data_IF_363252536897
#
_entry.id   IF_363252536897
#
_cell.length_a   1.000
_cell.length_b   1.000
_cell.length_c   1.000
_cell.angle_alpha   90.00
_cell.angle_beta   90.00
_cell.angle_gamma   90.00
#
_symmetry.space_group_name_H-M   'P 1'
#
loop_
_entity.id
_entity.type
_entity.pdbx_description
1 polymer ?
#
# COMPACT_ATOMS: atom_id res chain seq x y z
N UNK A 1 -1.52 12.21 -13.61
CA UNK A 1 -0.43 12.10 -13.01
C UNK A 1 -0.92 11.33 -11.37
N UNK A 2 0.08 10.33 -10.94
CA UNK A 2 -0.11 8.86 -10.05
C UNK A 2 0.81 9.57 -9.13
N UNK A 3 -0.34 9.83 -7.89
CA UNK A 3 0.32 10.07 -6.43
C UNK A 3 0.01 8.88 -5.71
N UNK A 4 1.57 8.08 -5.26
CA UNK A 4 1.51 7.13 -4.14
C UNK A 4 1.37 7.77 -2.55
N UNK A 5 0.24 7.63 -1.80
CA UNK A 5 0.18 8.30 -0.85
C UNK A 5 0.63 6.71 0.06
N UNK A 6 1.80 7.33 0.75
CA UNK A 6 1.98 5.94 2.40
C UNK A 6 2.18 6.44 3.51
N UNK A 7 0.92 6.50 3.73
CA UNK A 7 0.99 6.78 5.32
C UNK A 7 1.90 5.53 5.86
N UNK A 8 3.05 6.00 6.14
CA UNK A 8 3.58 5.23 7.67
C UNK A 8 4.72 5.97 7.69
N UNK A 9 4.74 5.85 9.72
CA UNK A 9 5.85 6.28 10.12
C UNK A 9 6.63 5.43 10.40
N UNK A 10 7.79 5.27 10.32
CA UNK A 10 8.73 4.35 10.54
C UNK A 10 9.34 5.57 11.99
N UNK A 11 8.71 5.03 13.49
CA UNK A 11 9.27 4.82 14.25
C UNK A 11 10.90 5.09 14.04
N UNK A 12 11.37 6.26 14.46
CA UNK A 12 12.89 6.21 14.62
C UNK A 12 13.67 5.75 16.07
N UNK A 13 12.67 5.01 16.67
CA UNK A 13 13.18 4.28 17.38
C UNK A 13 14.59 3.08 17.14
N UNK A 14 15.87 3.12 17.35
CA UNK A 14 16.63 2.60 17.67
C UNK A 14 16.67 1.39 16.72
N UNK A 15 15.39 0.41 16.78
CA UNK A 15 15.48 -0.59 15.73
C UNK A 15 15.95 -1.15 14.32
N UNK A 16 15.31 0.08 13.76
CA UNK A 16 15.79 -0.08 12.19
C UNK A 16 15.75 1.30 11.48
N UNK A 17 16.77 2.64 11.49
CA UNK A 17 16.83 3.46 11.41
C UNK A 17 17.19 3.98 9.76
N UNK A 18 17.48 2.07 9.20
CA UNK A 18 17.52 2.59 7.27
C UNK A 18 16.10 2.34 6.86
N UNK A 19 14.90 2.30 7.61
CA UNK A 19 14.00 1.67 7.04
C UNK A 19 12.86 2.81 6.39
N UNK A 20 13.39 4.13 6.02
CA UNK A 20 13.31 5.28 5.71
C UNK A 20 13.79 4.99 4.33
N UNK A 21 15.18 4.87 4.25
CA UNK A 21 15.86 4.77 3.43
C UNK A 21 15.83 3.90 2.14
N UNK A 22 15.20 2.89 2.72
CA UNK A 22 15.01 1.55 1.89
C UNK A 22 13.79 1.33 1.40
N UNK A 23 12.87 2.05 2.05
CA UNK A 23 11.49 2.62 1.60
C UNK A 23 11.45 3.79 0.20
N UNK A 24 12.29 4.18 0.10
CA UNK A 24 12.75 5.70 -0.85
C UNK A 24 13.62 4.69 -1.68
N UNK A 25 14.24 3.67 -2.26
CA UNK A 25 15.04 3.26 -2.83
C UNK A 25 14.03 2.01 -3.50
N UNK A 26 13.62 1.62 -2.54
CA UNK A 26 12.28 0.26 -2.97
C UNK A 26 11.69 1.65 -4.33
N UNK A 27 10.60 2.81 -4.16
CA UNK A 27 9.94 3.23 -4.70
C UNK A 27 10.54 4.02 -6.07
N UNK A 28 11.41 4.28 -5.77
CA UNK A 28 12.58 4.99 -6.66
C UNK A 28 12.79 3.79 -7.62
N UNK A 29 13.14 2.47 -7.53
CA UNK A 29 13.39 1.63 -8.15
C UNK A 29 12.19 1.19 -9.23
N UNK A 30 10.63 1.54 -8.80
CA UNK A 30 9.84 1.90 -9.89
C UNK A 30 9.44 2.81 -10.44
N UNK A 31 10.72 3.63 -10.35
CA UNK A 31 10.38 5.13 -11.33
C UNK A 31 9.44 6.31 -10.37
N UNK A 32 9.20 5.88 -9.34
CA UNK A 32 8.87 6.92 -8.23
C UNK A 32 9.49 7.77 -8.15
N UNK A 33 9.62 9.21 -8.14
CA UNK A 33 10.38 10.50 -7.74
C UNK A 33 9.82 10.59 -6.18
N UNK A 34 11.61 10.81 -5.54
CA UNK A 34 10.94 11.33 -4.06
C UNK A 34 10.43 12.17 -3.67
N UNK A 35 10.06 13.51 -4.53
CA UNK A 35 9.32 14.28 -4.39
C UNK A 35 7.59 13.61 -4.72
N UNK A 36 7.17 13.16 -5.09
CA UNK A 36 6.20 12.26 -5.16
C UNK A 36 6.23 11.52 -3.68
N UNK A 37 6.65 10.87 -2.84
CA UNK A 37 6.49 10.28 -1.98
C UNK A 37 6.40 10.62 -0.67
N UNK A 38 5.10 10.85 -0.19
CA UNK A 38 5.14 11.47 1.25
C UNK A 38 4.71 10.65 2.63
N UNK A 39 6.00 11.08 3.71
CA UNK A 39 5.79 10.18 4.63
C UNK A 39 5.41 11.12 5.59
N UNK A 40 4.28 10.89 7.00
CA UNK A 40 3.86 11.02 7.79
C UNK A 40 4.68 10.78 8.91
N UNK A 41 4.79 11.45 10.06
CA UNK A 41 5.56 10.98 11.17
C UNK A 41 3.93 10.39 12.88
N UNK A 42 3.39 10.19 12.38
CA UNK A 42 2.38 8.90 13.36
C UNK A 42 2.99 8.15 13.96
N UNK A 43 2.48 7.81 15.05
CA UNK A 43 3.40 6.67 15.57
C UNK A 43 2.80 5.44 15.92
N UNK A 44 3.47 4.54 15.23
CA UNK A 44 3.11 3.12 15.20
C UNK A 44 2.32 2.30 16.13
N UNK A 45 1.25 1.90 15.78
CA UNK A 45 0.45 1.00 17.08
C UNK A 45 -0.21 1.92 17.78
N UNK A 46 -0.39 4.04 17.66
CA UNK A 46 -0.98 4.27 18.01
C UNK A 46 -1.58 5.66 17.26
N UNK A 47 -2.01 4.31 16.12
CA UNK A 47 -3.25 5.88 14.96
C UNK A 47 -4.53 6.18 15.36
N UNK A 48 -5.00 5.07 16.49
CA UNK A 48 -6.19 5.28 17.05
C UNK A 48 -6.48 6.44 18.02
N UNK A 49 -5.11 7.29 18.79
CA UNK A 49 -5.10 8.31 19.22
C UNK A 49 -4.77 9.46 18.82
N UNK A 50 -4.32 9.49 17.25
CA UNK A 50 -4.17 10.42 16.15
C UNK A 50 -5.08 10.24 14.98
N UNK A 51 -6.67 9.83 15.39
CA UNK A 51 -7.26 9.53 14.26
C UNK A 51 -7.91 11.49 13.34
N UNK A 52 -7.93 12.31 14.04
CA UNK A 52 -8.31 13.83 13.92
C UNK A 52 -7.13 14.21 12.65
N UNK A 53 -6.09 13.71 13.83
CA UNK A 53 -4.63 14.66 13.30
C UNK A 53 -4.63 13.79 11.72
N UNK A 54 -4.64 12.24 11.50
CA UNK A 54 -4.67 11.32 10.27
C UNK A 54 -5.74 12.00 9.19
N UNK A 55 -6.96 12.64 9.69
CA UNK A 55 -7.78 12.56 9.22
C UNK A 55 -7.41 14.27 8.44
N UNK A 56 -7.12 15.17 9.30
CA UNK A 56 -6.69 16.35 8.81
C UNK A 56 -5.12 16.50 7.78
N UNK A 57 -4.21 15.53 8.35
CA UNK A 57 -3.19 15.72 7.02
C UNK A 57 -3.70 14.85 5.58
N UNK A 58 -4.85 14.21 5.60
CA UNK A 58 -5.15 13.69 4.62
C UNK A 58 -6.09 14.72 3.96
N UNK A 59 -6.78 15.18 4.25
CA UNK A 59 -7.28 16.44 4.08
C UNK A 59 -7.05 17.23 3.68
N UNK A 60 -5.41 17.80 3.80
CA UNK A 60 -4.37 18.79 3.57
C UNK A 60 -3.87 18.05 1.65
N UNK A 61 -3.59 16.79 1.73
CA UNK A 61 -3.35 15.86 0.72
C UNK A 61 -4.51 16.35 -0.45
N UNK A 62 -5.66 16.19 -0.14
CA UNK A 62 -6.77 16.01 -0.82
C UNK A 62 -7.22 17.37 -1.21
N UNK A 63 -7.04 18.53 -1.24
CA UNK A 63 -6.78 19.97 -1.59
C UNK A 63 -5.48 20.15 -2.16
N UNK A 64 -4.38 19.78 -1.77
CA UNK A 64 -3.26 19.69 -2.59
C UNK A 64 -3.34 19.33 -3.96
N UNK A 65 -3.87 17.83 -4.09
CA UNK A 65 -3.16 17.01 -4.94
C UNK A 65 -4.81 16.88 -5.67
N UNK A 66 -5.87 16.72 -5.13
CA UNK A 66 -7.40 16.64 -6.08
C UNK A 66 -6.97 15.71 -6.76
N UNK A 67 -6.72 14.10 -5.94
CA UNK A 67 -6.74 12.97 -6.83
C UNK A 67 -8.19 12.25 -7.15
N UNK A 68 -8.07 11.63 -8.35
CA UNK A 68 -9.67 11.13 -9.21
C UNK A 68 -9.61 10.23 -8.37
N UNK A 69 -8.45 9.23 -8.43
CA UNK A 69 -8.71 7.70 -7.50
C UNK A 69 -7.53 7.64 -6.45
N UNK A 70 -7.77 7.22 -5.14
CA UNK A 70 -7.01 7.05 -4.03
C UNK A 70 -7.15 5.16 -4.05
N UNK A 71 -5.70 4.65 -3.85
CA UNK A 71 -5.52 3.06 -3.37
C UNK A 71 -5.51 3.45 -1.77
N UNK A 72 -5.98 2.63 -1.20
CA UNK A 72 -5.91 2.15 0.24
C UNK A 72 -5.47 1.16 0.42
N UNK A 73 -5.09 0.37 2.06
CA UNK A 73 -5.10 -0.52 2.37
C UNK A 73 -6.94 -0.49 2.69
N UNK A 74 -7.02 -1.98 1.95
CA UNK A 74 -8.31 -3.01 2.27
C UNK A 74 -8.70 -2.45 4.36
N UNK A 75 -9.79 -3.49 4.67
CA UNK A 75 -9.84 -3.89 6.12
C UNK A 75 -8.87 -4.94 6.15
N UNK A 76 -8.32 -5.02 7.55
CA UNK A 76 -7.62 -5.92 7.76
C UNK A 76 -7.55 -5.91 9.59
N UNK A 77 -6.58 -7.03 9.98
CA UNK A 77 -6.68 -7.04 11.58
C UNK A 77 -5.45 -6.23 11.79
N UNK A 78 -4.84 -5.10 11.25
CA UNK A 78 -3.75 -4.33 11.74
C UNK A 78 -4.62 -3.06 12.25
N UNK A 79 -4.48 -2.91 14.00
CA UNK A 79 -5.39 -1.86 14.24
C UNK A 79 -5.09 -0.33 13.24
N UNK A 80 -3.50 0.00 12.94
CA UNK A 80 -3.22 0.67 12.33
C UNK A 80 -4.08 1.09 10.76
N UNK A 81 -3.84 0.11 10.33
CA UNK A 81 -4.59 -0.27 8.54
C UNK A 81 -6.07 -0.16 8.52
N UNK A 82 -6.56 -0.75 9.69
CA UNK A 82 -8.39 -0.13 10.55
C UNK A 82 -8.14 1.42 10.43
N UNK A 83 -7.72 2.08 10.73
CA UNK A 83 -7.56 3.78 11.48
C UNK A 83 -7.25 4.04 9.63
N UNK A 84 -6.29 3.86 9.40
CA UNK A 84 -6.26 4.45 8.05
C UNK A 84 -6.94 4.50 6.88
N UNK A 85 -7.62 3.53 6.71
CA UNK A 85 -8.85 3.05 6.31
C UNK A 85 -10.08 4.11 6.43
N UNK A 86 -10.01 3.69 7.49
CA UNK A 86 -11.38 4.45 8.12
C UNK A 86 -11.51 6.24 7.96
N UNK A 87 -10.22 6.38 8.56
CA UNK A 87 -9.69 7.79 8.19
C UNK A 87 -9.71 8.21 6.45
N UNK A 88 -8.99 7.32 5.63
CA UNK A 88 -9.37 7.41 3.76
C UNK A 88 -10.56 7.63 3.48
N UNK A 89 -11.75 6.38 4.10
CA UNK A 89 -12.89 6.54 3.36
C UNK A 89 -13.72 7.71 3.79
N UNK A 90 -13.50 8.32 5.10
CA UNK A 90 -14.24 9.47 5.66
C UNK A 90 -13.24 10.47 4.52
N UNK A 91 -12.50 10.76 4.84
CA UNK A 91 -11.88 12.12 4.16
C UNK A 91 -12.16 12.17 2.39
N UNK A 92 -11.69 11.08 1.62
CA UNK A 92 -11.78 10.78 0.11
C UNK A 92 -13.41 9.89 -0.44
N UNK A 93 -14.67 10.10 0.78
CA UNK A 93 -15.80 9.46 0.62
C UNK A 93 -16.49 10.12 -0.83
N UNK A 94 -16.14 10.91 -1.76
CA UNK A 94 -16.33 11.43 -3.30
C UNK A 94 -15.30 11.50 -4.03
N UNK A 95 -14.17 10.24 -3.68
CA UNK A 95 -13.42 10.28 -5.19
C UNK A 95 -13.38 8.88 -4.94
N UNK A 96 -12.94 8.18 -6.09
CA UNK A 96 -12.77 6.74 -6.06
C UNK A 96 -11.79 6.13 -5.35
N UNK A 97 -12.04 4.59 -4.84
CA UNK A 97 -11.38 4.44 -3.51
C UNK A 97 -11.42 3.22 -3.81
N UNK A 98 -9.78 2.58 -4.05
CA UNK A 98 -9.41 0.72 -4.40
C UNK A 98 -8.70 0.56 -3.78
N UNK A 99 -9.10 -0.53 -2.72
CA UNK A 99 -9.06 -1.04 -1.82
C UNK A 99 -8.09 -2.42 -2.12
N UNK A 100 -6.48 -2.58 -1.39
CA UNK A 100 -5.42 -3.34 -1.36
C UNK A 100 -5.21 -4.02 -0.49
N UNK A 101 -4.45 -5.50 -1.03
CA UNK A 101 -4.46 -6.43 0.27
C UNK A 101 -3.08 -6.10 1.04
N UNK A 102 -2.98 -6.52 2.37
CA UNK A 102 -2.15 -6.73 2.78
C UNK A 102 -1.61 -7.84 3.50
N UNK A 103 -0.92 -8.72 2.64
CA UNK A 103 -0.17 -10.31 2.43
C UNK A 103 -0.34 -10.80 4.02
N UNK A 104 0.05 -10.42 4.94
CA UNK A 104 -0.02 -10.87 6.59
C UNK A 104 -1.04 -10.58 7.66
N UNK A 105 -1.84 -9.33 6.85
CA UNK A 105 -3.24 -8.82 7.58
C UNK A 105 -4.11 -8.89 7.10
N UNK A 106 -4.30 -9.34 5.66
CA UNK A 106 -5.50 -9.07 4.92
C UNK A 106 -5.95 -11.29 4.78
N UNK A 107 -6.88 -11.45 6.13
CA UNK A 107 -6.90 -12.78 6.14
C UNK A 107 -8.20 -13.89 5.35
N UNK A 108 -8.96 -12.53 5.25
CA UNK A 108 -10.45 -12.75 4.14
C UNK A 108 -10.60 -11.41 2.93
N UNK A 109 -9.31 -11.70 2.15
CA UNK A 109 -10.02 -11.05 0.95
C UNK A 109 -10.89 -10.60 -0.06
N UNK A 110 -11.58 -9.58 -0.03
CA UNK A 110 -12.60 -8.96 -1.03
C UNK A 110 -11.96 -8.65 -2.17
N UNK A 111 -12.03 -10.17 -2.96
CA UNK A 111 -11.14 -9.53 -4.90
C UNK A 111 -12.45 -8.99 -5.40
N UNK A 112 -12.79 -8.17 -5.92
CA UNK A 112 -13.38 -7.62 -6.79
C UNK A 112 -13.02 -7.07 -8.04
N UNK A 113 -11.79 -6.33 -8.28
CA UNK A 113 -10.93 -5.58 -9.22
C UNK A 113 -9.59 -6.39 -9.66
N UNK A 114 -9.28 -7.13 -10.75
CA UNK A 114 -8.29 -7.65 -11.20
C UNK A 114 -7.19 -6.84 -11.69
N UNK A 115 -5.69 -7.14 -11.91
CA UNK A 115 -5.01 -6.86 -12.62
C UNK A 115 -3.85 -7.19 -13.63
N UNK A 116 -4.15 -7.66 -15.11
CA UNK A 116 -3.04 -8.90 -15.55
C UNK A 116 -2.14 -8.12 -15.58
N UNK A 117 -1.17 -9.12 -15.04
CA UNK A 117 0.64 -8.71 -15.01
C UNK A 117 1.21 -9.44 -16.17
N UNK A 118 2.63 -8.87 -16.59
CA UNK A 118 3.65 -10.22 -17.43
C UNK A 118 4.33 -10.36 -15.68
N UNK A 119 5.01 -11.44 -16.51
CA UNK A 119 6.37 -11.39 -15.56
C UNK A 119 7.46 -10.63 -15.35
N UNK A 120 7.75 -9.48 -16.31
CA UNK A 120 8.15 -8.53 -16.21
C UNK A 120 8.16 -7.69 -15.03
N UNK A 121 6.24 -7.18 -14.78
CA UNK A 121 6.01 -6.47 -13.80
C UNK A 121 6.27 -7.40 -12.95
N UNK A 122 5.90 -8.35 -11.96
CA UNK A 122 5.90 -8.94 -10.82
C UNK A 122 7.35 -9.36 -10.54
N UNK A 123 8.48 -9.08 -11.63
CA UNK A 123 9.88 -9.26 -11.41
C UNK A 123 10.69 -7.45 -11.11
N UNK A 124 9.89 -6.72 -12.01
CA UNK A 124 10.36 -5.08 -11.02
C UNK A 124 9.56 -5.75 -9.34
N UNK A 125 8.59 -5.78 -8.99
CA UNK A 125 7.71 -5.57 -7.67
C UNK A 125 8.82 -6.66 -6.90
N UNK A 126 9.09 -7.78 -7.31
CA UNK A 126 10.46 -8.64 -6.64
C UNK A 126 11.60 -7.39 -5.96
N UNK A 127 12.38 -6.92 -7.41
CA UNK A 127 13.17 -5.93 -7.38
C UNK A 127 12.85 -4.92 -6.57
N UNK A 128 11.72 -4.37 -6.24
CA UNK A 128 11.87 -3.27 -5.64
C UNK A 128 11.66 -3.73 -3.84
N UNK A 129 11.38 -5.17 -3.70
CA UNK A 129 11.07 -5.97 -2.00
C UNK A 129 12.76 -5.65 -2.00
N UNK A 130 13.53 -6.19 -2.81
CA UNK A 130 15.05 -6.62 -2.14
C UNK A 130 15.67 -5.33 -1.24
N UNK A 131 14.88 -3.92 -1.86
CA UNK A 131 15.50 -3.09 -0.94
C UNK A 131 15.22 -2.71 0.14
N UNK A 132 14.55 -3.49 1.05
CA UNK A 132 13.91 -3.55 2.41
C UNK A 132 14.81 -4.89 3.04
N UNK A 133 16.16 -4.66 3.13
CA UNK A 133 16.99 -5.69 3.60
C UNK A 133 16.54 -5.73 5.68
N UNK A 134 15.72 -4.40 5.78
CA UNK A 134 15.27 -4.88 7.57
C UNK A 134 14.17 -5.85 7.13
N UNK A 135 13.26 -6.86 6.02
CA UNK A 135 12.93 -7.50 6.11
C UNK A 135 13.31 -8.98 5.17
N UNK A 136 14.70 -8.78 4.87
CA UNK A 136 14.93 -9.83 4.12
C UNK A 136 14.38 -11.59 4.47
N UNK A 137 14.24 -11.50 5.55
CA UNK A 137 14.05 -12.48 6.17
C UNK A 137 12.53 -12.73 6.47
N UNK A 138 11.02 -11.91 6.23
CA UNK A 138 10.08 -11.91 6.20
C UNK A 138 9.62 -12.84 4.96
N UNK A 139 8.67 -14.73 5.08
CA UNK A 139 8.25 -15.13 4.17
C UNK A 139 8.04 -14.04 3.15
N UNK A 140 6.78 -13.70 3.35
CA UNK A 140 6.22 -12.43 2.15
C UNK A 140 7.02 -11.64 1.26
N UNK A 141 8.27 -11.52 1.84
CA UNK A 141 8.96 -10.67 0.84
C UNK A 141 10.05 -12.29 -0.36
N UNK A 142 9.88 -12.93 0.19
CA UNK A 142 10.27 -14.03 -0.70
C UNK A 142 10.04 -14.09 -2.40
N UNK A 143 10.70 -14.02 -3.36
CA UNK A 143 10.95 -14.07 -5.03
C UNK A 143 9.46 -15.25 -4.91
N UNK A 144 9.88 -16.47 -4.33
CA UNK A 144 8.62 -17.44 -4.87
C UNK A 144 7.71 -17.15 -4.45
N UNK A 145 7.49 -16.57 -3.12
CA UNK A 145 5.97 -15.91 -2.56
C UNK A 145 4.97 -15.29 -2.90
N UNK A 146 6.11 -14.47 -3.54
CA UNK A 146 5.48 -13.01 -4.50
C UNK A 146 4.96 -13.68 -5.87
N UNK A 147 5.80 -14.15 -6.53
CA UNK A 147 5.48 -15.11 -7.53
C UNK A 147 4.04 -16.28 -7.91
N UNK A 148 4.11 -17.23 -6.34
CA UNK A 148 2.87 -17.87 -6.06
C UNK A 148 2.13 -17.45 -6.02
N UNK A 149 1.90 -15.85 -5.76
CA UNK A 149 0.84 -15.18 -4.97
C UNK A 149 0.01 -14.84 -6.18
N UNK A 150 0.46 -14.11 -7.17
CA UNK A 150 0.33 -13.36 -8.77
C UNK A 150 0.10 -14.93 -9.43
N UNK A 151 0.20 -15.56 -9.56
CA UNK A 151 -0.33 -17.15 -10.02
C UNK A 151 -1.75 -17.38 -9.87
N UNK A 152 -1.42 -17.83 -8.32
CA UNK A 152 -3.39 -17.93 -7.64
C UNK A 152 -4.21 -17.06 -7.97
N UNK A 153 -3.69 -16.03 -8.04
CA UNK A 153 -4.63 -14.68 -8.07
C UNK A 153 -5.03 -14.63 -9.67
N UNK A 154 -4.00 -14.85 -10.26
CA UNK A 154 -3.75 -15.29 -11.94
C UNK A 154 -4.99 -16.08 -12.61
N UNK A 155 -5.10 -17.29 -11.70
CA UNK A 155 -5.81 -18.21 -12.11
C UNK A 155 -7.57 -17.80 -12.08
N UNK A 156 -7.79 -17.24 -11.61
CA UNK A 156 -9.16 -16.66 -11.23
C UNK A 156 -9.93 -15.74 -12.34
N UNK A 157 -9.31 -15.95 -12.99
CA UNK A 157 -9.50 -14.42 -14.01
C UNK A 157 -8.28 -15.48 -16.02
N UNK A 158 -8.24 -16.58 -15.63
CA UNK A 158 -7.35 -16.93 -16.71
C UNK A 158 -6.09 -16.47 -17.01
N UNK A 159 -5.05 -15.97 -16.23
CA UNK A 159 -4.31 -15.00 -15.98
C UNK A 159 -3.07 -16.03 -15.79
N UNK A 160 -1.73 -15.81 -16.34
CA UNK A 160 -0.30 -16.66 -15.63
C UNK A 160 -0.35 -15.39 -14.53
N UNK A 161 -0.35 -13.94 -14.14
CA UNK A 161 0.24 -13.35 -13.15
C UNK A 161 -1.19 -12.65 -13.46
N UNK A 162 -1.50 -11.97 -12.24
CA UNK A 162 -2.57 -11.47 -11.24
C UNK A 162 -2.07 -10.56 -9.95
N UNK A 163 -2.69 -9.51 -10.45
CA UNK A 163 -3.04 -8.69 -8.72
C UNK A 163 -4.29 -8.54 -8.91
N UNK A 164 -5.14 -8.64 -6.92
CA UNK A 164 -6.88 -8.67 -6.79
C UNK A 164 -7.13 -7.24 -6.01
N UNK A 165 -7.75 -6.62 -6.55
CA UNK A 165 -7.81 -5.71 -5.34
C UNK A 165 -9.11 -5.70 -5.27
N UNK A 166 -9.56 -4.37 -4.16
CA UNK A 166 -11.48 -4.48 -3.62
C UNK A 166 -11.91 -2.85 -4.24
N UNK A 167 -12.99 -2.69 -5.02
CA UNK A 167 -13.38 -1.64 -5.43
C UNK A 167 -14.36 -1.10 -4.27
N UNK A 168 -13.79 -0.28 -3.41
CA UNK A 168 -14.59 0.12 -2.27
C UNK A 168 -15.60 1.28 -2.70
N UNK A 169 -15.10 2.32 -3.34
CA UNK A 169 -16.34 3.28 -4.34
C UNK A 169 -16.01 3.34 -6.03
N UNK A 170 -16.30 3.80 -6.74
CA UNK A 170 -16.68 4.39 -7.79
C UNK A 170 -16.80 5.36 -8.20
N UNK A 171 -16.59 6.40 -8.34
CA UNK A 171 -17.11 7.80 -8.31
C UNK A 171 -16.80 8.32 -10.15
N UNK A 172 -17.93 8.59 -10.92
CA UNK A 172 -17.47 8.52 -12.55
C UNK A 172 -18.60 10.33 -12.69
#
# INVERSE_FOLDING_TARGET
MKFFLHIKKYQLNSKNPNLISEHYASLQSLGIKKNHILISDFKTREFSNSRQEICDFLWKIKQKLKPSCVFINSSDLHQDHQVCNMECQRTFRDISLIGYNVERSTLLPSNTFFVKLSKQEISKKVKALKFYKTYKNKNYFLQRKVFAQAEAVGIKIESQYSEAYNIISIII
#
